data_IF_543305735720
#
_entry.id   IF_543305735720
#
_cell.length_a   1.000
_cell.length_b   1.000
_cell.length_c   1.000
_cell.angle_alpha   90.00
_cell.angle_beta   90.00
_cell.angle_gamma   90.00
#
_symmetry.space_group_name_H-M   'P 1'
#
loop_
_entity.id
_entity.type
_entity.pdbx_description
1 polymer ?
#
# COMPACT_ATOMS: atom_id res chain seq x y z
N UNK A 1 -17.15 -10.92 -9.98
CA UNK A 1 -18.32 -9.71 -9.36
C UNK A 1 -17.97 -9.41 -8.39
N UNK A 2 -17.77 -7.84 -7.70
CA UNK A 2 -17.33 -7.40 -6.51
C UNK A 2 -18.64 -7.60 -5.66
N UNK A 3 -18.61 -8.14 -4.92
CA UNK A 3 -18.83 -8.30 -3.41
C UNK A 3 -18.30 -7.26 -2.23
N UNK A 4 -19.68 -6.42 -1.61
CA UNK A 4 -19.24 -5.48 -0.32
C UNK A 4 -20.11 -6.24 0.79
N UNK A 5 -19.34 -7.07 1.71
CA UNK A 5 -20.44 -6.56 2.93
C UNK A 5 -20.19 -6.12 4.22
N UNK A 6 -20.89 -5.41 5.18
CA UNK A 6 -21.14 -4.99 6.11
C UNK A 6 -20.93 -5.78 6.85
N UNK A 7 -19.86 -5.53 7.91
CA UNK A 7 -18.87 -6.14 9.36
C UNK A 7 -19.79 -5.82 10.45
N UNK A 8 -20.01 -6.59 11.64
CA UNK A 8 -20.52 -5.70 12.85
C UNK A 8 -18.98 -5.81 13.71
N UNK A 9 -17.75 -6.54 13.79
CA UNK A 9 -16.92 -6.72 14.41
C UNK A 9 -15.93 -7.37 13.26
N UNK A 10 -14.78 -7.25 13.36
CA UNK A 10 -13.51 -7.96 12.60
C UNK A 10 -13.33 -8.91 13.47
N UNK A 11 -13.32 -9.24 14.74
CA UNK A 11 -13.39 -9.70 15.61
C UNK A 11 -14.58 -10.95 15.53
N UNK A 12 -14.13 -12.62 15.40
CA UNK A 12 -14.97 -13.58 15.53
C UNK A 12 -15.32 -13.96 13.68
N UNK A 13 -15.55 -12.79 13.36
CA UNK A 13 -16.18 -12.90 11.70
C UNK A 13 -14.83 -13.51 10.58
N UNK A 14 -14.32 -12.51 10.60
CA UNK A 14 -12.80 -12.74 9.94
C UNK A 14 -11.76 -13.07 10.82
N UNK A 15 -11.31 -14.80 10.61
CA UNK A 15 -10.17 -15.04 11.13
C UNK A 15 -8.67 -14.36 10.27
N UNK A 16 -8.01 -13.59 10.76
CA UNK A 16 -7.08 -12.96 10.41
C UNK A 16 -5.67 -13.55 11.04
N UNK A 17 -5.65 -14.11 11.88
CA UNK A 17 -4.46 -14.85 12.33
C UNK A 17 -3.75 -15.67 11.70
N UNK A 18 -4.52 -16.32 10.97
CA UNK A 18 -3.85 -17.35 10.06
C UNK A 18 -3.73 -16.87 8.14
N UNK A 19 -3.88 -15.37 7.86
CA UNK A 19 -4.42 -14.55 7.33
C UNK A 19 -2.38 -13.37 6.75
N UNK A 20 -2.19 -13.33 5.54
CA UNK A 20 -1.69 -12.42 5.46
C UNK A 20 -1.96 -10.84 5.16
N UNK A 21 -1.68 -9.63 5.48
CA UNK A 21 -2.24 -8.50 5.68
C UNK A 21 -1.19 -7.70 5.19
N UNK A 22 -1.61 -6.40 4.43
CA UNK A 22 -0.61 -5.36 4.28
C UNK A 22 -0.62 -4.39 5.10
N UNK A 23 0.45 -3.78 5.48
CA UNK A 23 0.30 -2.54 6.07
C UNK A 23 -0.80 -1.53 5.92
N UNK A 24 -1.58 -1.13 7.25
CA UNK A 24 -2.91 -0.01 6.54
C UNK A 24 -2.32 1.27 6.09
N UNK A 25 -3.16 1.45 4.92
CA UNK A 25 -3.62 2.86 4.79
C UNK A 25 -4.68 3.91 5.62
N UNK A 26 -3.86 4.78 6.30
CA UNK A 26 -4.89 4.86 7.34
C UNK A 26 -5.07 6.84 6.21
N UNK A 27 -6.04 6.91 6.60
CA UNK A 27 -6.63 8.54 6.14
C UNK A 27 -7.82 9.18 6.92
N UNK A 28 -7.97 10.45 7.04
CA UNK A 28 -8.86 10.60 7.53
C UNK A 28 -9.92 10.31 8.10
N UNK A 29 -9.39 9.61 9.13
CA UNK A 29 -10.11 8.49 10.24
C UNK A 29 -10.51 7.54 9.94
N UNK A 30 -10.09 6.99 7.79
CA UNK A 30 -10.48 5.65 7.71
C UNK A 30 -9.10 4.84 7.70
N UNK A 31 -9.29 3.63 8.36
CA UNK A 31 -7.77 2.84 7.74
C UNK A 31 -8.46 1.72 6.91
N UNK A 32 -7.63 1.16 5.87
CA UNK A 32 -8.12 0.49 4.91
C UNK A 32 -6.59 -0.61 4.33
N UNK A 33 -6.79 -2.03 4.72
CA UNK A 33 -6.06 -3.08 4.29
C UNK A 33 -6.76 -3.92 3.67
N UNK A 34 -5.24 -4.76 2.49
CA UNK A 34 -5.55 -5.69 1.74
C UNK A 34 -5.33 -6.95 2.49
N UNK A 35 -6.10 -8.28 3.12
CA UNK A 35 -5.84 -9.49 3.67
C UNK A 35 -6.29 -10.92 2.65
N UNK A 36 -5.08 -11.60 2.51
CA UNK A 36 -5.04 -12.76 1.51
C UNK A 36 -5.68 -13.91 3.05
N UNK A 37 -5.97 -15.17 2.06
CA UNK A 37 -6.26 -16.43 2.61
C UNK A 37 -7.24 -16.49 4.09
N UNK A 38 -7.86 -15.63 4.10
CA UNK A 38 -9.23 -14.93 5.21
C UNK A 38 -10.04 -16.37 4.94
N UNK A 39 -10.25 -16.49 6.51
CA UNK A 39 -11.32 -17.82 6.74
C UNK A 39 -12.52 -16.38 7.28
N UNK A 40 -13.70 -16.26 6.49
CA UNK A 40 -14.88 -15.97 6.77
C UNK A 40 -15.49 -16.74 7.67
N UNK A 41 -16.26 -16.47 8.75
CA UNK A 41 -17.12 -17.02 9.38
C UNK A 41 -18.33 -16.48 9.11
N UNK A 42 -19.14 -17.56 8.19
CA UNK A 42 -21.07 -17.12 7.96
C UNK A 42 -21.63 -16.98 9.04
N UNK A 43 -22.37 -15.72 9.08
CA UNK A 43 -23.51 -15.64 9.86
C UNK A 43 -24.46 -15.22 9.45
N UNK A 44 -25.65 -14.96 9.71
CA UNK A 44 -26.73 -14.80 9.23
C UNK A 44 -26.80 -13.18 8.33
N UNK A 45 -26.23 -12.74 9.08
CA UNK A 45 -26.01 -11.40 8.97
C UNK A 45 -25.55 -11.19 7.37
N UNK A 46 -24.29 -11.63 7.37
CA UNK A 46 -23.38 -11.55 5.87
C UNK A 46 -24.27 -12.84 5.18
N UNK A 47 -24.74 -13.86 5.30
CA UNK A 47 -25.29 -14.38 4.26
C UNK A 47 -26.69 -13.74 3.67
N UNK A 48 -27.43 -12.80 4.62
CA UNK A 48 -28.65 -11.70 3.60
C UNK A 48 -27.69 -11.01 2.80
N UNK A 49 -26.43 -10.15 3.09
CA UNK A 49 -26.06 -9.41 2.18
C UNK A 49 -25.17 -10.17 0.97
N UNK A 50 -25.05 -11.39 0.83
CA UNK A 50 -24.53 -11.92 -0.47
C UNK A 50 -25.19 -12.40 -1.62
N UNK A 51 -24.76 -11.97 -2.92
CA UNK A 51 -25.63 -11.76 -4.13
C UNK A 51 -26.16 -13.75 -4.24
N UNK A 52 -27.02 -14.04 -4.75
CA UNK A 52 -27.90 -15.23 -5.18
C UNK A 52 -27.22 -16.15 -5.81
N UNK A 53 -26.30 -15.63 -6.89
CA UNK A 53 -25.23 -16.51 -7.16
C UNK A 53 -23.96 -16.69 -6.52
N UNK A 54 -24.16 -15.55 -5.48
CA UNK A 54 -22.88 -16.42 -4.34
C UNK A 54 -23.25 -17.28 -3.37
N UNK A 55 -24.41 -17.23 -2.84
CA UNK A 55 -25.00 -18.34 -2.03
C UNK A 55 -25.08 -19.60 -2.56
N UNK A 56 -25.30 -19.70 -4.13
CA UNK A 56 -25.33 -21.00 -4.65
C UNK A 56 -23.92 -21.77 -4.61
N UNK A 57 -22.74 -21.02 -4.36
CA UNK A 57 -21.26 -21.53 -4.17
C UNK A 57 -21.27 -21.43 -3.19
N UNK A 58 -21.78 -20.98 -1.81
CA UNK A 58 -21.49 -20.81 0.01
C UNK A 58 -21.70 -22.71 -0.23
N UNK A 59 -23.08 -22.53 -0.55
CA UNK A 59 -23.84 -23.86 -0.02
C UNK A 59 -23.00 -25.11 0.06
N UNK A 60 -22.14 -25.07 -1.22
CA UNK A 60 -21.98 -26.23 -1.01
C UNK A 60 -20.32 -27.26 -0.43
N UNK A 61 -19.85 -25.60 0.40
CA UNK A 61 -18.88 -25.53 0.93
C UNK A 61 -18.61 -25.92 2.63
N UNK A 62 -17.97 -26.49 3.20
CA UNK A 62 -17.76 -26.10 4.35
C UNK A 62 -17.37 -25.08 5.32
N UNK A 63 -15.16 -25.17 4.20
CA UNK A 63 -15.50 -23.57 4.62
C UNK A 63 -15.03 -22.57 3.81
N UNK A 64 -15.03 -21.49 4.34
CA UNK A 64 -15.18 -20.25 3.38
C UNK A 64 -14.21 -19.63 3.42
N UNK A 65 -12.86 -19.81 3.03
CA UNK A 65 -12.01 -19.28 2.69
C UNK A 65 -11.85 -17.88 1.45
N UNK A 66 -11.10 -16.80 1.69
CA UNK A 66 -11.50 -15.95 0.53
C UNK A 66 -9.77 -15.22 0.40
N UNK A 67 -9.52 -15.29 -0.71
CA UNK A 67 -8.12 -15.50 -1.19
C UNK A 67 -7.57 -14.45 -1.11
N UNK A 68 -8.15 -13.13 -1.42
CA UNK A 68 -8.15 -11.43 -1.46
C UNK A 68 -9.20 -10.64 -1.37
N UNK A 69 -9.11 -10.17 0.03
CA UNK A 69 -10.07 -9.14 0.31
C UNK A 69 -9.66 -7.50 0.56
N UNK A 70 -10.22 -6.46 0.55
CA UNK A 70 -10.16 -5.30 1.00
C UNK A 70 -10.66 -5.41 2.03
N UNK A 71 -10.46 -4.86 3.37
CA UNK A 71 -11.04 -4.72 4.54
C UNK A 71 -10.97 -2.53 5.12
N UNK A 72 -12.11 -2.50 4.78
CA UNK A 72 -11.97 -1.15 5.44
C UNK A 72 -12.96 -0.53 7.07
N UNK A 73 -12.25 0.20 7.62
CA UNK A 73 -12.62 0.80 8.89
C UNK A 73 -13.41 2.13 8.57
N UNK A 74 -14.14 2.76 9.06
CA UNK A 74 -14.31 4.25 8.70
C UNK A 74 -14.47 4.86 10.04
N UNK A 75 -14.50 6.47 10.37
CA UNK A 75 -14.45 6.51 12.02
C UNK A 75 -13.61 5.92 13.00
N UNK A 76 -12.45 5.88 12.70
CA UNK A 76 -11.72 5.21 13.74
C UNK A 76 -11.48 6.75 14.80
N UNK A 77 -11.56 6.43 16.05
CA UNK A 77 -10.90 6.99 16.98
C UNK A 77 -9.79 6.89 17.90
N UNK A 78 -8.70 5.35 17.22
CA UNK A 78 -7.60 5.41 17.60
C UNK A 78 -7.04 4.69 17.49
N UNK A 79 -6.17 4.11 16.88
CA UNK A 79 -4.71 3.07 16.21
C UNK A 79 -4.01 2.91 16.85
N UNK A 80 -3.46 1.53 16.50
CA UNK A 80 -1.77 0.97 16.68
C UNK A 80 -1.24 0.14 15.54
N UNK A 81 -0.76 0.69 15.13
CA UNK A 81 -0.16 -0.76 14.04
C UNK A 81 1.20 -1.02 14.44
N UNK A 82 1.41 -2.28 15.13
CA UNK A 82 3.34 -2.73 15.65
C UNK A 82 3.67 -3.90 14.55
N UNK A 83 4.54 -2.97 13.56
CA UNK A 83 5.35 -4.50 13.16
C UNK A 83 6.34 -5.26 14.39
N UNK A 84 5.86 -6.26 14.24
CA UNK A 84 7.07 -6.88 15.06
C UNK A 84 8.36 -7.13 14.83
N UNK A 85 9.62 -7.46 15.43
CA UNK A 85 11.11 -7.73 15.24
C UNK A 85 11.33 -8.35 13.78
N UNK A 86 11.54 -7.92 12.97
CA UNK A 86 12.18 -8.63 12.11
C UNK A 86 13.66 -8.98 11.73
N UNK A 87 14.83 -9.75 11.11
CA UNK A 87 15.57 -10.00 11.42
C UNK A 87 16.65 -8.45 10.71
N UNK A 88 15.59 -8.36 9.57
CA UNK A 88 16.32 -6.68 9.64
C UNK A 88 16.03 -5.17 10.34
N UNK A 89 15.15 -5.28 10.95
CA UNK A 89 14.78 -4.17 11.90
C UNK A 89 15.02 -4.88 13.70
N UNK A 90 15.81 -4.35 13.74
CA UNK A 90 16.74 -5.15 15.46
C UNK A 90 15.24 -4.25 15.94
N UNK A 91 14.56 -3.62 16.19
CA UNK A 91 13.69 -3.15 16.91
C UNK A 91 12.02 -3.15 16.18
N UNK A 92 11.09 -3.47 17.12
CA UNK A 92 9.90 -3.13 16.38
C UNK A 92 9.04 -1.88 16.21
N UNK A 93 8.83 -1.37 14.78
CA UNK A 93 8.06 -0.38 14.28
C UNK A 93 6.77 -0.23 14.94
N UNK A 94 6.42 0.68 15.63
CA UNK A 94 4.87 0.57 15.40
C UNK A 94 4.65 2.39 15.20
N UNK A 95 2.97 2.47 14.87
CA UNK A 95 2.50 3.86 14.30
C UNK A 95 1.01 3.56 14.93
N UNK A 96 0.84 5.29 15.97
CA UNK A 96 0.31 4.98 16.62
C UNK A 96 -0.48 6.41 16.32
N UNK A 97 -1.60 6.70 16.51
CA UNK A 97 -2.53 8.05 16.84
C UNK A 97 -3.78 7.82 17.63
N UNK A 98 -4.29 8.74 18.65
CA UNK A 98 -5.38 9.37 19.15
C UNK A 98 -6.16 10.28 18.36
N UNK A 99 -7.57 10.10 18.35
CA UNK A 99 -8.19 11.48 17.95
C UNK A 99 -8.71 11.66 19.16
N UNK A 100 -9.16 12.70 18.78
CA UNK A 100 -10.27 13.71 20.03
C UNK A 100 -11.63 13.24 20.14
N UNK A 101 -12.30 12.27 19.69
CA UNK A 101 -13.37 10.78 20.16
C UNK A 101 -13.14 9.55 20.59
N UNK A 102 -11.51 9.89 20.62
CA UNK A 102 -11.38 8.63 21.55
C UNK A 102 -12.06 8.53 22.94
N UNK A 103 -12.46 7.04 23.54
CA UNK A 103 -12.93 6.94 24.93
C UNK A 103 -12.27 5.58 25.12
N UNK A 104 -12.03 5.89 26.45
CA UNK A 104 -11.28 4.24 27.46
C UNK A 104 -12.35 3.29 27.31
N UNK A 105 -13.76 4.11 27.37
CA UNK A 105 -14.96 3.12 27.70
C UNK A 105 -15.60 2.46 26.82
N UNK A 106 -14.90 2.96 25.19
CA UNK A 106 -15.00 2.14 24.25
C UNK A 106 -14.44 0.94 24.17
N UNK A 107 -15.00 0.14 23.35
CA UNK A 107 -14.02 -1.64 23.11
C UNK A 107 -12.79 -1.10 21.64
N UNK A 108 -12.04 -1.49 22.30
CA UNK A 108 -10.33 -1.69 21.43
C UNK A 108 -10.74 -3.01 20.36
N UNK A 109 -10.66 -2.92 19.57
CA UNK A 109 -10.61 -4.52 18.83
C UNK A 109 -8.91 -4.53 18.66
N UNK A 110 -9.01 -6.18 18.66
CA UNK A 110 -7.11 -5.81 17.86
C UNK A 110 -7.67 -7.31 16.93
N UNK A 111 -5.52 -7.32 16.40
CA UNK A 111 -5.52 -8.56 15.97
C UNK A 111 -4.45 -8.87 15.48
N UNK A 112 -3.79 -10.11 15.42
CA UNK A 112 -2.56 -10.11 14.73
C UNK A 112 -2.73 -10.82 13.37
N UNK A 113 -1.59 -10.41 12.40
CA UNK A 113 -1.63 -11.21 11.34
C UNK A 113 -0.13 -11.39 10.79
N UNK A 114 -0.03 -12.01 10.08
CA UNK A 114 1.60 -12.14 8.97
C UNK A 114 1.62 -10.79 8.11
N UNK A 115 2.26 -9.94 8.13
CA UNK A 115 2.70 -8.62 7.50
C UNK A 115 2.75 -9.20 5.96
N UNK A 116 2.62 -8.68 4.95
CA UNK A 116 2.61 -9.55 3.64
C UNK A 116 4.28 -8.15 3.47
N UNK A 117 4.55 -7.53 3.52
CA UNK A 117 5.73 -6.15 3.69
C UNK A 117 5.82 -6.17 5.11
N UNK A 118 6.81 -6.00 5.86
CA UNK A 118 7.98 -6.69 5.36
C UNK A 118 8.38 -8.08 5.75
N UNK A 119 7.52 -8.91 5.92
CA UNK A 119 7.54 -10.40 5.78
C UNK A 119 7.49 -10.02 7.85
N UNK A 120 7.15 -9.81 8.38
CA UNK A 120 6.90 -9.67 9.79
C UNK A 120 5.76 -10.25 10.43
N UNK A 121 5.71 -10.42 11.75
CA UNK A 121 3.92 -10.54 12.56
C UNK A 121 3.70 -9.06 12.62
N UNK A 122 2.28 -8.56 12.27
CA UNK A 122 1.84 -7.13 12.70
C UNK A 122 1.01 -7.57 13.50
N UNK A 123 0.92 -6.60 14.45
CA UNK A 123 -0.55 -6.56 15.58
C UNK A 123 -1.22 -4.99 15.64
N UNK A 124 -2.38 -5.45 15.29
CA UNK A 124 -2.75 -4.15 15.14
C UNK A 124 -4.36 -3.97 16.05
N UNK A 125 -4.36 -2.64 16.90
CA UNK A 125 -5.11 -2.43 17.60
C UNK A 125 -5.88 -0.89 17.11
N UNK A 126 -7.04 -1.03 17.53
CA UNK A 126 -8.26 0.32 16.76
C UNK A 126 -9.23 0.21 17.68
N UNK A 127 -9.81 1.44 17.85
CA UNK A 127 -11.24 1.93 18.30
C UNK A 127 -11.88 2.09 17.22
N UNK A 128 -12.44 1.57 16.44
CA UNK A 128 -13.77 1.78 15.72
C UNK A 128 -15.38 2.38 16.07
N UNK A 129 -15.54 4.04 15.55
CA UNK A 129 -16.67 4.38 15.40
C UNK A 129 -17.61 4.21 14.58
N UNK A 130 -17.50 3.58 13.02
CA UNK A 130 -18.37 4.08 11.95
C UNK A 130 -18.23 2.03 11.27
N UNK A 131 -18.22 1.98 10.29
CA UNK A 131 -18.71 1.28 9.59
C UNK A 131 -17.60 0.19 9.65
N UNK A 132 -17.38 -0.98 9.52
CA UNK A 132 -16.71 -1.28 8.85
C UNK A 132 -17.02 -2.34 7.39
N UNK A 133 -16.16 -2.51 6.43
CA UNK A 133 -16.50 -3.54 5.12
C UNK A 133 -15.40 -4.32 4.75
N UNK A 134 -15.81 -5.20 4.13
CA UNK A 134 -15.18 -6.05 3.57
C UNK A 134 -15.51 -6.21 1.88
N UNK A 135 -14.29 -6.36 1.16
CA UNK A 135 -14.80 -6.00 -0.26
C UNK A 135 -13.81 -7.21 -0.86
N UNK A 136 -14.37 -8.16 -1.72
CA UNK A 136 -13.77 -9.19 -2.77
C UNK A 136 -14.07 -9.53 -4.02
N UNK A 137 -13.65 -10.13 -5.35
CA UNK A 137 -14.53 -11.06 -6.25
C UNK A 137 -14.89 -12.39 -5.51
N UNK A 138 -16.10 -12.25 -6.44
CA UNK A 138 -16.72 -13.56 -6.04
C UNK A 138 -15.52 -15.11 -6.70
N UNK A 139 -14.52 -14.67 -7.55
CA UNK A 139 -13.66 -15.32 -7.91
C UNK A 139 -12.51 -15.93 -6.71
N UNK A 140 -12.04 -15.12 -5.79
CA UNK A 140 -11.65 -15.00 -4.46
C UNK A 140 -11.77 -15.92 -3.62
N UNK A 141 -13.04 -16.45 -3.74
CA UNK A 141 -14.18 -17.04 -3.02
C UNK A 141 -13.25 -18.61 -2.96
N UNK A 142 -12.57 -19.21 -2.76
CA UNK A 142 -11.96 -20.82 -2.73
C UNK A 142 -12.61 -21.62 -1.61
N UNK A 143 -12.77 -22.66 -1.97
CA UNK A 143 -12.83 -23.84 -1.16
C UNK A 143 -11.53 -24.79 -1.35
N UNK A 144 -11.19 -24.60 -0.46
CA UNK A 144 -9.77 -25.85 -0.27
C UNK A 144 -10.07 -26.98 0.73
N UNK A 145 -9.78 -27.78 0.51
CA UNK A 145 -10.13 -29.48 1.44
C UNK A 145 -8.69 -28.78 2.32
N UNK A 146 -8.49 -29.38 3.77
CA UNK A 146 -7.68 -28.50 4.68
C UNK A 146 -6.40 -28.82 3.96
N UNK A 147 -5.78 -29.88 3.43
CA UNK A 147 -4.79 -30.54 2.57
C UNK A 147 -4.19 -29.45 1.81
N UNK A 148 -4.64 -29.02 0.93
CA UNK A 148 -4.72 -28.09 -0.06
C UNK A 148 -4.43 -26.59 0.53
N UNK A 149 -4.95 -26.42 1.50
CA UNK A 149 -4.68 -24.60 1.97
C UNK A 149 -3.52 -25.24 2.61
N UNK A 150 -2.89 -26.14 3.69
CA UNK A 150 -1.71 -25.92 3.92
C UNK A 150 -0.57 -25.86 3.22
N UNK A 151 -0.61 -27.00 2.05
CA UNK A 151 -0.03 -26.52 0.44
C UNK A 151 0.31 -25.62 0.22
N UNK A 152 -0.90 -25.07 0.19
CA UNK A 152 -0.65 -23.33 -0.65
C UNK A 152 -0.01 -22.35 0.62
N UNK A 153 -0.62 -22.94 2.07
CA UNK A 153 0.26 -21.74 2.49
C UNK A 153 1.96 -22.01 2.80
N UNK A 154 2.11 -23.46 2.86
CA UNK A 154 3.32 -23.53 2.43
C UNK A 154 4.38 -22.55 1.09
N UNK A 155 3.34 -22.94 0.25
CA UNK A 155 3.75 -22.69 -1.48
C UNK A 155 4.22 -20.99 -0.93
N UNK A 156 3.23 -20.05 -0.63
CA UNK A 156 3.15 -18.93 -0.61
C UNK A 156 4.63 -18.69 0.66
N UNK A 157 4.58 -19.35 1.52
CA UNK A 157 5.59 -18.80 2.70
C UNK A 157 6.76 -19.52 1.81
N UNK A 158 7.23 -20.35 1.33
CA UNK A 158 8.15 -20.65 0.30
C UNK A 158 8.78 -19.71 -0.79
N UNK A 159 7.61 -19.07 -1.34
CA UNK A 159 7.54 -17.62 -2.72
C UNK A 159 8.09 -16.66 -1.77
N UNK A 160 7.85 -16.25 -0.25
CA UNK A 160 8.64 -15.23 0.61
C UNK A 160 9.79 -15.40 0.49
N UNK A 161 10.33 -16.56 1.61
CA UNK A 161 11.70 -16.83 1.50
C UNK A 161 12.64 -16.21 0.42
N UNK A 162 11.85 -17.11 -1.09
CA UNK A 162 12.68 -16.66 -2.11
C UNK A 162 12.67 -15.15 -2.72
N UNK A 163 11.41 -14.44 -2.42
CA UNK A 163 11.39 -12.99 -2.39
C UNK A 163 12.42 -12.34 -1.66
N UNK A 164 12.33 -12.58 -0.33
CA UNK A 164 13.22 -12.21 0.63
C UNK A 164 14.24 -12.28 0.26
N UNK A 165 14.63 -13.35 0.30
CA UNK A 165 17.03 -13.62 -0.70
C UNK A 165 16.77 -12.74 -1.86
N UNK A 166 15.85 -12.88 -3.11
CA UNK A 166 16.15 -11.67 -4.43
C UNK A 166 16.28 -10.30 -3.68
N UNK A 167 15.58 -10.32 -3.07
CA UNK A 167 15.64 -8.54 -1.73
C UNK A 167 17.30 -8.72 -1.50
N UNK A 168 16.97 -9.74 -0.54
CA UNK A 168 18.47 -9.38 -0.02
C UNK A 168 19.70 -9.34 -0.71
N UNK A 169 19.65 -10.10 -1.55
CA UNK A 169 20.87 -10.02 -2.69
C UNK A 169 21.03 -8.83 -3.60
N UNK A 170 19.88 -7.52 -3.46
CA UNK A 170 20.03 -6.45 -4.00
C UNK A 170 20.41 -5.52 -3.56
N UNK A 171 19.84 -5.64 -1.99
CA UNK A 171 19.60 -4.38 -1.66
C UNK A 171 20.64 -4.76 0.16
N UNK A 172 21.60 -4.45 0.62
CA UNK A 172 22.37 -3.94 1.52
C UNK A 172 22.03 -3.08 2.16
N UNK A 173 21.11 -2.59 3.72
CA UNK A 173 20.74 -1.77 4.09
C UNK A 173 21.98 -0.26 4.88
N UNK A 174 22.70 -1.24 4.70
CA UNK A 174 23.84 -0.01 4.94
C UNK A 174 24.22 0.51 3.45
N UNK A 175 24.33 0.07 2.15
CA UNK A 175 24.55 0.85 0.75
C UNK A 175 22.78 1.57 0.57
N UNK A 176 22.08 1.50 1.29
CA UNK A 176 20.55 1.83 0.84
C UNK A 176 20.57 3.20 1.40
N UNK A 177 20.87 3.21 2.86
CA UNK A 177 21.64 4.17 4.16
C UNK A 177 22.58 5.63 3.49
N UNK A 178 23.73 4.98 3.25
CA UNK A 178 24.97 5.70 2.60
C UNK A 178 24.24 6.39 1.12
N UNK A 179 23.38 5.57 0.21
CA UNK A 179 22.78 5.90 -1.09
C UNK A 179 21.76 7.20 -0.98
N UNK A 180 20.84 6.88 0.46
CA UNK A 180 20.02 8.08 1.09
C UNK A 180 20.62 9.51 1.43
N UNK A 181 21.53 9.20 1.88
CA UNK A 181 22.52 10.71 2.39
C UNK A 181 23.02 11.01 1.50
N UNK A 182 23.66 10.16 0.38
CA UNK A 182 24.35 10.76 -0.58
C UNK A 182 23.30 11.68 -1.90
N UNK A 183 22.44 10.31 -2.06
CA UNK A 183 21.04 11.32 -2.56
C UNK A 183 20.23 12.82 -1.92
N UNK A 184 20.05 12.69 -0.78
CA UNK A 184 19.51 14.29 0.06
C UNK A 184 21.00 15.00 -0.20
N UNK A 185 22.12 14.98 0.17
CA UNK A 185 22.91 15.56 -0.40
C UNK A 185 23.07 16.00 -2.24
N UNK A 186 22.53 15.54 -2.73
CA UNK A 186 22.42 15.42 -4.15
C UNK A 186 21.35 16.74 -4.04
N UNK A 187 20.34 16.19 -4.11
CA UNK A 187 18.68 16.90 -4.02
C UNK A 187 19.00 18.43 -3.38
N UNK A 188 19.96 18.57 -2.34
CA UNK A 188 20.15 19.57 -1.74
C UNK A 188 21.14 20.97 -2.58
N UNK A 189 22.26 20.26 -2.89
CA UNK A 189 23.08 20.71 -4.30
C UNK A 189 22.46 21.41 -5.52
N UNK A 190 21.80 20.23 -6.42
CA UNK A 190 20.89 20.92 -6.77
C UNK A 190 19.60 22.06 -7.00
N UNK A 191 18.82 21.77 -5.47
CA UNK A 191 18.40 22.79 -5.27
C UNK A 191 18.63 24.42 -4.78
N UNK A 192 19.76 23.92 -4.30
CA UNK A 192 20.83 25.73 -4.28
C UNK A 192 21.83 25.85 -5.56
N UNK A 193 21.53 24.91 -6.51
CA UNK A 193 22.87 25.78 -7.41
C UNK A 193 21.31 26.04 -8.46
N UNK A 194 20.18 25.69 -8.68
CA UNK A 194 19.39 25.86 -10.14
C UNK A 194 20.30 25.10 -10.73
N UNK A 195 21.37 24.57 -11.60
CA UNK A 195 21.86 23.89 -12.57
C UNK A 195 21.90 22.18 -12.03
N UNK A 196 21.45 21.53 -13.21
CA UNK A 196 21.67 20.00 -13.53
C UNK A 196 22.25 19.52 -14.79
N UNK A 197 23.57 18.87 -14.56
CA UNK A 197 24.57 18.56 -15.95
C UNK A 197 23.92 17.27 -16.42
N UNK A 198 24.34 16.57 -17.28
CA UNK A 198 24.40 15.50 -17.45
C UNK A 198 24.67 14.29 -17.02
N UNK A 199 25.30 14.62 -16.34
CA UNK A 199 26.38 13.40 -15.23
C UNK A 199 25.24 13.27 -14.10
N UNK A 200 24.32 14.20 -13.80
CA UNK A 200 23.84 14.33 -12.96
C UNK A 200 22.16 13.50 -13.51
N UNK A 201 21.87 13.56 -14.42
CA UNK A 201 20.76 12.47 -15.46
C UNK A 201 21.35 11.00 -15.01
N UNK A 202 22.13 10.48 -14.89
CA UNK A 202 22.96 9.23 -14.84
C UNK A 202 22.88 9.14 -13.27
N UNK A 203 22.66 9.78 -12.22
CA UNK A 203 22.89 9.50 -10.95
C UNK A 203 20.89 9.48 -10.88
N UNK A 204 20.41 10.58 -11.28
CA UNK A 204 18.92 10.40 -10.88
C UNK A 204 18.22 9.35 -11.68
N UNK A 205 18.96 8.76 -13.12
CA UNK A 205 18.12 7.13 -13.25
C UNK A 205 18.85 6.05 -12.77
N UNK A 206 20.00 6.08 -12.40
CA UNK A 206 20.19 4.51 -11.83
C UNK A 206 20.02 4.47 -10.20
N UNK A 207 19.47 5.44 -9.83
CA UNK A 207 18.87 5.93 -8.19
C UNK A 207 16.81 5.57 -8.50
N UNK A 208 16.46 5.75 -9.61
CA UNK A 208 15.05 5.97 -9.46
C UNK A 208 14.61 4.16 -8.97
N UNK A 209 13.13 3.64 -8.74
CA UNK A 209 12.05 4.33 -8.52
C UNK A 209 12.68 5.76 -6.81
N UNK A 210 13.20 5.42 -6.22
CA UNK A 210 13.88 6.04 -4.95
C UNK A 210 13.88 7.72 -5.21
N UNK A 211 14.31 7.89 -6.01
CA UNK A 211 14.39 9.58 -6.12
C UNK A 211 12.88 9.83 -6.30
N UNK A 212 11.96 9.47 -6.71
CA UNK A 212 10.64 10.17 -7.34
C UNK A 212 10.36 9.94 -5.26
N UNK A 213 10.03 9.64 -4.51
CA UNK A 213 9.54 9.77 -3.14
C UNK A 213 10.34 10.92 -2.73
N UNK A 214 11.52 11.58 -3.37
CA UNK A 214 11.70 12.58 -1.84
C UNK A 214 11.82 14.13 -3.29
N UNK A 215 11.14 13.97 -4.10
CA UNK A 215 11.38 15.17 -5.01
C UNK A 215 10.18 15.97 -4.77
N UNK A 216 10.02 16.90 -4.14
CA UNK A 216 9.07 18.35 -4.78
C UNK A 216 8.55 18.24 -6.02
N UNK A 217 7.61 18.84 -6.07
CA UNK A 217 6.93 19.09 -7.92
C UNK A 217 7.93 20.31 -8.76
N UNK A 218 8.35 21.29 -7.50
CA UNK A 218 9.41 22.61 -8.62
C UNK A 218 10.44 21.64 -8.92
N UNK A 219 11.02 20.19 -8.10
CA UNK A 219 12.45 19.92 -8.58
C UNK A 219 12.30 18.82 -9.36
N UNK A 220 10.88 18.21 -9.41
CA UNK A 220 10.53 17.68 -10.53
C UNK A 220 10.10 18.18 -11.90
N UNK A 221 10.21 19.64 -11.85
CA UNK A 221 10.03 20.38 -13.27
C UNK A 221 10.59 20.76 -13.79
N UNK A 222 12.15 20.95 -12.77
CA UNK A 222 13.49 21.72 -12.96
C UNK A 222 14.00 20.31 -13.56
N UNK A 223 14.41 18.89 -13.44
CA UNK A 223 14.39 17.86 -14.20
C UNK A 223 13.30 17.74 -15.23
N UNK A 224 12.74 18.04 -15.61
CA UNK A 224 11.75 17.78 -16.86
C UNK A 224 12.22 18.82 -18.10
N UNK A 225 12.59 20.26 -17.92
CA UNK A 225 12.53 21.36 -18.37
C UNK A 225 14.23 21.23 -18.65
N UNK A 226 15.11 20.60 -17.80
CA UNK A 226 16.94 20.78 -18.36
C UNK A 226 17.17 19.03 -18.91
N UNK A 227 15.80 18.07 -18.72
CA UNK A 227 16.20 16.87 -19.88
C UNK A 227 15.87 17.23 -21.19
N UNK A 228 14.58 18.38 -21.32
CA UNK A 228 14.68 19.03 -22.61
C UNK A 228 15.73 20.25 -23.21
N UNK A 229 16.14 20.56 -22.33
CA UNK A 229 17.16 21.59 -22.71
C UNK A 229 18.42 20.72 -23.12
N UNK A 230 19.12 19.42 -22.31
CA UNK A 230 20.31 18.56 -22.55
C UNK A 230 19.94 18.15 -23.68
N UNK A 231 18.54 17.85 -24.05
CA UNK A 231 18.62 16.54 -25.21
C UNK A 231 18.25 15.07 -24.39
N UNK A 232 18.04 14.79 -23.29
CA UNK A 232 18.12 13.97 -22.60
C UNK A 232 16.98 13.03 -22.54
N UNK A 233 16.35 11.89 -23.00
CA UNK A 233 15.45 11.17 -23.05
C UNK A 233 15.00 10.38 -21.72
N UNK A 234 14.22 10.63 -21.31
CA UNK A 234 13.16 9.92 -20.08
C UNK A 234 12.93 8.90 -20.50
N UNK A 235 13.37 7.65 -19.60
CA UNK A 235 12.89 6.25 -19.78
C UNK A 235 11.44 6.45 -19.76
N UNK A 236 10.52 5.06 -20.83
CA UNK A 236 9.08 5.38 -20.50
C UNK A 236 8.31 4.78 -19.26
N UNK A 237 9.58 4.05 -18.44
CA UNK A 237 9.19 3.43 -17.41
C UNK A 237 9.16 4.54 -16.48
N UNK A 238 9.99 5.37 -16.33
CA UNK A 238 10.07 6.96 -15.28
C UNK A 238 8.69 7.56 -15.91
N UNK A 239 9.16 8.21 -17.21
CA UNK A 239 7.59 9.13 -17.47
C UNK A 239 5.86 8.60 -16.81
N UNK A 240 6.05 7.42 -16.93
CA UNK A 240 4.39 6.89 -16.20
C UNK A 240 4.70 6.80 -14.60
N UNK A 241 5.61 6.96 -14.06
CA UNK A 241 5.96 7.25 -12.92
C UNK A 241 5.32 8.74 -12.56
N UNK A 242 6.31 9.27 -13.11
CA UNK A 242 6.57 10.64 -12.78
C UNK A 242 5.45 11.43 -13.38
N UNK A 243 4.38 10.97 -14.40
CA UNK A 243 2.84 11.19 -14.33
C UNK A 243 1.49 10.38 -13.47
N UNK A 244 2.48 9.60 -12.28
CA UNK A 244 1.46 9.14 -11.38
C UNK A 244 1.43 10.43 -9.91
N UNK A 245 3.06 10.64 -10.19
CA UNK A 245 3.39 11.87 -8.93
C UNK A 245 2.82 13.03 -9.56
N UNK A 246 2.66 13.91 -10.79
CA UNK A 246 2.14 14.77 -10.79
C UNK A 246 0.78 15.15 -11.43
N UNK A 247 -0.07 14.05 -10.93
CA UNK A 247 -1.61 13.40 -10.94
C UNK A 247 -1.99 13.56 -9.39
N UNK A 248 -1.01 13.50 -8.24
CA UNK A 248 -1.00 12.98 -6.52
C UNK A 248 -0.53 14.81 -6.50
N UNK A 249 0.56 15.51 -6.94
CA UNK A 249 0.57 16.29 -6.91
C UNK A 249 -0.26 17.96 -7.13
N UNK A 250 -1.27 17.35 -7.82
CA UNK A 250 -2.40 18.80 -8.96
C UNK A 250 -3.47 19.06 -7.49
N UNK A 251 -3.27 17.80 -6.86
CA UNK A 251 -4.37 18.40 -5.21
C UNK A 251 -3.94 18.80 -4.05
N UNK A 252 -2.27 18.92 -4.31
CA UNK A 252 -2.07 20.05 -3.37
C UNK A 252 -1.54 21.33 -4.01
N UNK A 253 -1.37 22.18 -2.97
CA UNK A 253 -1.42 23.95 -3.55
C UNK A 253 -0.66 24.04 -4.69
N UNK A 254 -0.52 23.94 -6.00
CA UNK A 254 0.26 23.88 -6.43
C UNK A 254 -0.15 25.43 -7.21
N UNK A 255 1.14 26.39 -7.78
CA UNK A 255 0.79 27.91 -8.33
C UNK A 255 0.08 27.91 -9.56
N UNK A 256 0.05 28.33 -10.56
CA UNK A 256 -0.62 28.76 -11.46
C UNK A 256 0.31 28.70 -12.62
N UNK A 257 1.56 29.14 -12.08
CA UNK A 257 2.86 28.45 -13.32
C UNK A 257 3.32 26.87 -13.16
N UNK A 258 3.29 26.18 -11.98
CA UNK A 258 3.08 24.59 -11.72
C UNK A 258 2.25 23.96 -12.50
N UNK A 259 0.80 24.97 -11.93
CA UNK A 259 -0.08 23.99 -13.00
C UNK A 259 0.04 24.10 -14.46
N UNK A 260 0.30 25.05 -15.29
CA UNK A 260 0.35 24.85 -16.74
C UNK A 260 1.65 24.43 -17.25
N UNK A 261 2.92 24.04 -16.35
CA UNK A 261 4.00 23.34 -16.36
C UNK A 261 3.42 21.78 -16.83
N UNK A 262 2.53 21.41 -15.48
CA UNK A 262 1.91 19.76 -15.32
C UNK A 262 1.10 19.71 -16.60
N UNK A 263 0.41 20.46 -16.76
CA UNK A 263 -0.71 20.39 -18.26
C UNK A 263 0.28 20.53 -19.68
N UNK A 264 1.30 21.09 -19.78
CA UNK A 264 1.85 21.08 -20.82
C UNK A 264 2.84 19.72 -20.92
N UNK A 265 3.53 19.18 -19.58
CA UNK A 265 4.13 17.57 -19.52
C UNK A 265 3.36 16.85 -19.79
N UNK A 266 2.30 16.75 -19.23
CA UNK A 266 1.20 15.59 -19.51
C UNK A 266 0.58 15.61 -21.58
N UNK A 267 0.54 16.79 -22.11
CA UNK A 267 0.01 17.04 -23.30
C UNK A 267 0.91 16.32 -24.48
N UNK A 268 2.18 16.74 -23.77
CA UNK A 268 3.91 16.35 -24.83
C UNK A 268 3.50 14.79 -24.61
N UNK A 269 3.57 14.07 -23.05
CA UNK A 269 3.96 12.29 -22.85
C UNK A 269 2.77 11.63 -22.96
N UNK A 270 1.68 12.12 -23.62
CA UNK A 270 0.14 11.69 -23.54
C UNK A 270 -0.16 11.19 -22.41
N UNK A 271 0.11 11.08 -21.68
CA UNK A 271 -0.64 10.67 -20.26
C UNK A 271 -1.87 10.87 -20.08
N UNK A 272 -2.57 9.25 -19.83
CA UNK A 272 -4.39 9.76 -19.65
C UNK A 272 -4.54 9.89 -18.13
N UNK A 273 -5.45 10.98 -18.07
CA UNK A 273 -6.30 11.39 -16.77
C UNK A 273 -6.25 9.98 -16.02
N UNK A 274 -5.59 9.98 -14.75
CA UNK A 274 -5.49 8.76 -13.71
C UNK A 274 -7.04 8.25 -12.82
N UNK A 275 -8.02 10.26 -13.38
CA UNK A 275 -9.33 10.18 -12.75
C UNK A 275 -10.11 10.60 -14.08
N UNK A 276 -10.59 9.58 -14.46
CA UNK A 276 -12.24 10.21 -15.97
C UNK A 276 -13.09 8.84 -15.13
N UNK A 277 -13.86 9.20 -14.76
CA UNK A 277 -15.33 8.54 -14.26
C UNK A 277 -15.80 7.52 -14.97
#
# INVERSE_FOLDING_TARGET
MKIKIKLESLENILNLSNSFCTIPIIMDKSMMFGAYGVDLNMSEYIWYQLPEECKNKVYNYKEHTIKAMIITLTNISAYSVTINHHEKFKESITMEEFYKDFSENKKIENFSCECDFPYSNMSIYFQNLGEIYAEFELEDWISYEKEVKEEWKIKERERRKIREIYELESISLEKLEEKEERFQIFICNVHMSGKISKEDFEKIFSTYPLILTYLSLDFLILILKKAEELGIEIPDNMKYDIGYCLADLQTEIATEEEKKAIEEIRKKWNLKKVYED
#
